data_IF_217203760412
#
_entry.id   IF_217203760412
#
_cell.length_a   1.000
_cell.length_b   1.000
_cell.length_c   1.000
_cell.angle_alpha   90.00
_cell.angle_beta   90.00
_cell.angle_gamma   90.00
#
_symmetry.space_group_name_H-M   'P 1'
#
loop_
_entity.id
_entity.type
_entity.pdbx_description
1 polymer ?
#
# COMPACT_ATOMS: atom_id res chain seq x y z
N UNK A 1 10.85 1.94 -10.32
CA UNK A 1 11.28 1.87 -9.18
C UNK A 1 11.06 3.53 -8.18
N UNK A 2 10.94 3.40 -7.04
CA UNK A 2 11.15 4.63 -6.29
C UNK A 2 12.01 5.06 -5.83
N UNK A 3 13.47 6.39 -5.65
CA UNK A 3 14.26 6.55 -5.03
C UNK A 3 14.50 5.85 -3.84
N UNK A 4 15.16 5.75 -2.94
CA UNK A 4 15.19 4.97 -1.31
C UNK A 4 15.23 6.68 -1.01
N UNK A 5 16.02 7.81 -1.32
CA UNK A 5 15.67 8.76 -0.95
C UNK A 5 14.77 9.84 -1.04
N UNK A 6 13.57 9.49 -2.38
CA UNK A 6 12.82 9.99 -1.94
C UNK A 6 11.73 9.23 -1.06
N UNK A 7 11.77 8.17 -0.50
CA UNK A 7 11.41 7.24 0.17
C UNK A 7 11.14 7.77 1.57
N UNK A 8 12.56 8.53 1.65
CA UNK A 8 12.89 8.79 3.18
C UNK A 8 12.42 10.40 3.61
N UNK A 9 11.61 11.09 2.41
CA UNK A 9 10.60 12.37 2.25
C UNK A 9 9.51 12.38 1.99
N UNK A 10 9.02 11.25 2.12
CA UNK A 10 7.56 11.14 1.71
C UNK A 10 6.70 10.57 3.14
N UNK A 11 5.88 11.43 3.54
CA UNK A 11 4.65 10.09 4.21
C UNK A 11 3.28 10.06 4.26
N UNK A 12 2.75 8.89 4.83
CA UNK A 12 1.60 9.08 4.99
C UNK A 12 0.73 9.91 4.65
N UNK A 13 -0.42 10.80 3.64
CA UNK A 13 -1.03 11.38 3.75
C UNK A 13 -2.16 12.28 4.63
N UNK A 14 -2.37 10.41 5.18
CA UNK A 14 -3.77 10.16 6.35
C UNK A 14 -3.06 10.27 7.59
N UNK A 15 -1.64 9.98 8.15
CA UNK A 15 -1.37 9.97 9.60
C UNK A 15 -0.07 10.22 9.65
N UNK A 16 1.02 10.84 8.68
CA UNK A 16 2.25 11.43 8.67
C UNK A 16 3.22 10.11 8.76
N UNK A 17 3.16 8.83 8.85
CA UNK A 17 3.67 7.91 8.83
C UNK A 17 4.50 7.68 7.94
N UNK A 18 5.80 6.92 8.15
CA UNK A 18 6.54 6.89 7.46
C UNK A 18 6.08 5.43 6.49
N UNK A 19 6.51 5.76 4.79
CA UNK A 19 6.15 4.61 4.18
C UNK A 19 7.02 3.86 3.74
N UNK A 20 7.27 2.49 3.51
CA UNK A 20 8.07 1.63 3.10
C UNK A 20 7.51 0.78 1.73
N UNK A 21 8.36 0.56 1.09
CA UNK A 21 8.20 -0.27 -0.41
C UNK A 21 7.51 -1.49 -0.17
N UNK A 22 6.72 -2.37 -0.51
CA UNK A 22 6.47 -3.79 -0.76
C UNK A 22 7.18 -4.12 -1.12
N UNK A 23 7.25 -5.63 -0.97
CA UNK A 23 7.92 -6.46 -1.61
C UNK A 23 6.92 -7.13 -2.50
N UNK A 24 7.22 -8.20 -3.86
CA UNK A 24 6.49 -8.30 -4.55
C UNK A 24 6.04 -9.41 -4.21
N UNK A 25 5.54 -10.02 -3.27
CA UNK A 25 5.08 -10.83 -2.54
C UNK A 25 3.93 -10.55 -2.26
N UNK A 26 4.02 -9.13 -1.63
CA UNK A 26 2.62 -8.56 -0.57
C UNK A 26 2.06 -7.84 -2.06
N UNK A 27 2.60 -7.14 -2.88
CA UNK A 27 1.76 -6.32 -4.31
C UNK A 27 1.07 -7.77 -4.75
N UNK A 28 1.31 -8.98 -5.12
CA UNK A 28 0.73 -10.13 -5.67
C UNK A 28 -0.46 -10.11 -4.54
N UNK A 29 -0.20 -10.33 -3.04
CA UNK A 29 -1.15 -10.56 -2.43
C UNK A 29 -2.15 -9.57 -2.18
N UNK A 30 -2.09 -8.41 -2.30
CA UNK A 30 -2.94 -6.92 -2.96
C UNK A 30 -3.74 -7.14 -4.10
N UNK A 31 -3.10 -7.48 -5.46
CA UNK A 31 -3.18 -7.44 -6.52
C UNK A 31 -4.36 -8.43 -6.13
N UNK A 32 -4.56 -9.76 -6.23
CA UNK A 32 -5.21 -10.63 -5.49
C UNK A 32 -6.86 -10.37 -4.89
N UNK A 33 -6.58 -9.64 -3.72
CA UNK A 33 -7.43 -9.57 -3.69
C UNK A 33 -8.44 -8.13 -3.97
N UNK A 34 -7.55 -7.58 -5.11
CA UNK A 34 -8.49 -6.75 -6.05
C UNK A 34 -8.88 -6.81 -6.82
N UNK A 35 -8.66 -8.46 -7.38
CA UNK A 35 -9.43 -9.21 -8.25
C UNK A 35 -10.40 -10.04 -7.62
N UNK A 36 -10.80 -10.51 -6.06
CA UNK A 36 -11.66 -11.08 -5.43
C UNK A 36 -12.68 -9.42 -4.86
N UNK A 37 -12.28 -8.30 -5.59
CA UNK A 37 -13.34 -7.11 -5.10
C UNK A 37 -13.37 -7.11 -3.58
N UNK A 38 -12.23 -7.02 -3.22
CA UNK A 38 -11.95 -7.46 -1.65
C UNK A 38 -11.72 -5.67 -0.80
N UNK A 39 -10.84 -5.03 -1.83
CA UNK A 39 -10.37 -4.18 -1.19
C UNK A 39 -10.97 -2.64 -1.78
N UNK A 40 -11.06 -1.59 -0.72
CA UNK A 40 -11.74 -0.61 -0.54
C UNK A 40 -10.76 0.54 -0.45
N UNK A 41 -10.76 1.65 -0.74
CA UNK A 41 -9.75 3.31 -0.58
C UNK A 41 -10.60 3.81 0.58
N UNK A 42 -9.65 4.74 1.23
CA UNK A 42 -10.69 5.58 2.10
C UNK A 42 -12.02 6.26 2.08
N UNK A 43 -12.10 6.38 0.14
CA UNK A 43 -13.13 6.89 0.23
C UNK A 43 -14.50 6.02 0.33
N UNK A 44 -14.45 4.93 0.77
CA UNK A 44 -14.94 3.74 0.56
C UNK A 44 -15.63 3.08 -0.83
N UNK A 45 -14.49 3.81 -2.15
CA UNK A 45 -14.55 3.07 -3.16
C UNK A 45 -13.60 2.20 -3.79
N UNK A 46 -14.23 0.86 -4.49
CA UNK A 46 -13.87 -0.15 -4.57
C UNK A 46 -12.25 -0.37 -5.33
N UNK A 47 -11.46 -0.86 -5.08
CA UNK A 47 -10.31 -0.85 -5.53
C UNK A 47 -10.03 -1.99 -7.11
N UNK A 48 -10.51 -1.28 -8.60
CA UNK A 48 -10.69 -2.02 -9.35
C UNK A 48 -9.32 -2.46 -9.91
N UNK A 49 -8.14 -1.34 -10.02
CA UNK A 49 -6.77 -1.32 -10.55
C UNK A 49 -5.78 -2.53 -9.86
N UNK A 50 -5.00 -3.02 -10.50
CA UNK A 50 -3.71 -3.69 -10.15
C UNK A 50 -3.26 -2.82 -9.74
N UNK A 51 -1.90 -3.06 -8.72
CA UNK A 51 -0.98 -2.06 -8.52
C UNK A 51 0.06 -2.47 -8.81
N UNK A 52 1.64 -1.78 -9.97
CA UNK A 52 2.70 -1.93 -10.00
C UNK A 52 3.36 -2.39 -8.50
N UNK A 53 2.89 -1.53 -7.97
CA UNK A 53 3.83 -1.51 -6.80
C UNK A 53 2.79 -1.18 -5.39
N UNK A 54 3.46 -1.08 -4.19
CA UNK A 54 2.96 -0.31 -3.27
C UNK A 54 3.82 0.27 -1.99
N UNK A 55 3.28 1.41 -1.84
CA UNK A 55 4.36 2.14 -0.50
C UNK A 55 3.16 1.34 1.03
N UNK A 56 4.07 0.73 1.65
CA UNK A 56 2.93 0.46 2.88
C UNK A 56 3.40 1.23 4.51
N UNK A 57 2.58 1.74 5.06
CA UNK A 57 2.55 2.49 6.26
C UNK A 57 3.56 1.74 7.23
N UNK A 58 4.62 2.16 7.95
CA UNK A 58 4.96 1.39 8.90
C UNK A 58 4.30 0.30 9.97
N UNK A 59 3.26 1.20 10.47
CA UNK A 59 1.93 -0.11 11.51
C UNK A 59 1.19 -0.82 10.35
N UNK A 60 1.83 -0.96 8.72
CA UNK A 60 1.35 -1.65 8.00
C UNK A 60 -0.66 -1.75 7.57
N UNK A 61 -1.22 -0.72 8.12
CA UNK A 61 -2.35 -0.27 7.70
C UNK A 61 -3.00 -0.04 7.04
N UNK A 62 -2.28 0.56 6.05
CA UNK A 62 -2.73 0.96 4.36
C UNK A 62 -1.39 1.24 3.55
N UNK A 63 -2.30 1.20 2.53
CA UNK A 63 -0.81 0.92 1.43
C UNK A 63 -1.64 2.61 0.30
N UNK A 64 -0.36 2.93 -0.45
CA UNK A 64 -0.44 3.89 -1.56
C UNK A 64 -0.23 3.45 -2.97
N UNK A 65 -1.12 3.23 -3.74
CA UNK A 65 -0.70 2.61 -5.06
C UNK A 65 0.50 3.07 -5.59
N UNK A 66 1.20 2.56 -6.55
CA UNK A 66 2.69 3.07 -7.17
C UNK A 66 1.92 2.53 -8.89
N UNK A 67 1.75 3.61 -9.28
CA UNK A 67 1.59 3.27 -10.99
C UNK A 67 2.67 3.87 -11.87
N UNK A 68 2.89 3.51 -12.44
CA UNK A 68 4.30 4.15 -13.58
C UNK A 68 5.25 4.65 -12.87
N UNK A 69 5.33 4.42 -11.51
CA UNK A 69 6.60 4.99 -10.64
C UNK A 69 6.56 5.70 -9.91
N UNK A 70 5.00 6.25 -10.13
CA UNK A 70 4.33 7.25 -9.35
C UNK A 70 3.73 7.23 -8.35
N UNK A 71 3.87 7.38 -6.71
CA UNK A 71 3.36 6.91 -5.82
C UNK A 71 1.76 7.93 -5.84
N UNK A 72 0.51 7.39 -5.14
CA UNK A 72 -0.79 7.85 -5.47
C UNK A 72 -0.49 8.37 -4.06
N UNK A 73 -0.30 9.71 -3.52
CA UNK A 73 0.01 9.86 -2.22
C UNK A 73 -1.58 11.03 -2.20
N UNK A 74 -2.91 10.48 -2.27
CA UNK A 74 -3.72 11.05 -2.01
C UNK A 74 -4.71 10.54 -1.07
N UNK A 75 -4.91 11.24 0.22
CA UNK A 75 -5.59 10.31 1.51
C UNK A 75 -7.19 9.49 1.19
N UNK A 76 -7.54 10.27 -0.08
CA UNK A 76 -8.80 9.60 -0.02
C UNK A 76 -8.44 7.74 -0.88
N UNK A 77 -7.69 8.13 -1.90
CA UNK A 77 -7.35 6.55 -2.43
C UNK A 77 -6.20 5.82 -1.66
N UNK A 78 -5.73 6.09 -0.37
CA UNK A 78 -5.01 5.33 0.13
C UNK A 78 -6.30 3.81 0.53
N UNK A 79 -5.20 2.58 0.75
CA UNK A 79 -6.18 1.17 0.61
C UNK A 79 -5.99 0.77 2.07
N UNK A 80 -6.67 0.45 2.92
CA UNK A 80 -6.90 -0.41 3.79
C UNK A 80 -6.77 -1.83 3.62
N UNK A 81 -5.70 -2.05 4.42
CA UNK A 81 -5.10 -3.77 4.27
C UNK A 81 -5.48 -4.50 5.38
N UNK A 82 -6.08 -5.94 4.64
CA UNK A 82 -7.10 -6.55 5.78
C UNK A 82 -5.92 -7.54 6.40
N UNK A 83 -6.44 -7.99 7.43
CA UNK A 83 -5.41 -8.40 8.54
C UNK A 83 -4.00 -9.64 7.62
N UNK A 84 -4.98 -10.74 6.78
CA UNK A 84 -4.47 -11.14 5.91
C UNK A 84 -3.13 -10.60 5.18
N UNK A 85 -3.26 -9.45 4.37
CA UNK A 85 -1.98 -9.15 4.29
C UNK A 85 -1.28 -8.47 4.91
N UNK A 86 -1.38 -7.73 6.58
CA UNK A 86 -0.56 -6.91 7.26
C UNK A 86 -0.01 -8.35 7.55
N UNK A 87 -0.49 -9.55 8.00
CA UNK A 87 0.85 -10.50 8.64
C UNK A 87 1.65 -10.41 7.54
N UNK A 88 1.24 -10.42 6.78
CA UNK A 88 2.81 -10.54 5.18
C UNK A 88 3.79 -9.45 5.37
N UNK A 89 3.18 -8.57 6.32
CA UNK A 89 4.28 -7.46 6.23
C UNK A 89 4.90 -7.13 7.08
N UNK A 90 4.95 -8.36 8.29
CA UNK A 90 5.54 -7.98 9.24
C UNK A 90 6.41 -9.41 9.67
N UNK A 91 7.33 -9.75 9.34
CA UNK A 91 8.25 -10.83 9.12
C UNK A 91 9.19 -11.42 10.12
N UNK A 92 9.13 -10.04 10.69
CA UNK A 92 10.65 -9.82 11.94
C UNK A 92 9.08 -10.23 13.21
N UNK A 93 7.89 -10.25 13.39
CA UNK A 93 7.76 -10.34 14.20
C UNK A 93 6.95 -11.52 14.59
N UNK A 94 7.99 -12.45 14.39
CA UNK A 94 8.31 -13.88 14.67
C UNK A 94 8.35 -13.82 16.39
#
# INVERSE_FOLDING_TARGET
MIDVRLLELIRCPVDGQTLKQANAATVLAINQCIERRELRDASDGLVELPLEGALITLDGSRAHAVRGGIPTLIPGESIALPSSIQNLLDPSHE
#
